data_IF_692620491853
#
_entry.id   IF_692620491853
#
_cell.length_a   1.000
_cell.length_b   1.000
_cell.length_c   1.000
_cell.angle_alpha   90.00
_cell.angle_beta   90.00
_cell.angle_gamma   90.00
#
_symmetry.space_group_name_H-M   'P 1'
#
loop_
_entity.id
_entity.type
_entity.pdbx_description
1 polymer ?
#
# COMPACT_ATOMS: atom_id res chain seq x y z
N UNK A 1 15.37 -22.94 31.48
CA UNK A 1 15.12 -23.54 29.85
C UNK A 1 13.83 -22.21 29.79
N UNK A 2 13.73 -21.39 29.51
CA UNK A 2 12.96 -20.31 28.90
C UNK A 2 12.07 -20.28 27.50
N UNK A 3 11.46 -21.17 27.29
CA UNK A 3 11.01 -21.64 25.51
C UNK A 3 10.97 -20.03 24.97
N UNK A 4 12.00 -19.94 23.90
CA UNK A 4 11.81 -19.15 22.94
C UNK A 4 10.15 -18.98 21.89
N UNK A 5 10.00 -17.59 22.60
CA UNK A 5 9.17 -16.84 22.19
C UNK A 5 9.43 -16.82 20.58
N UNK A 6 9.21 -17.63 19.48
CA UNK A 6 9.05 -17.87 18.37
C UNK A 6 8.16 -16.17 17.75
N UNK A 7 8.78 -15.13 18.09
CA UNK A 7 8.36 -14.42 17.18
C UNK A 7 8.14 -14.10 15.59
N UNK A 8 7.17 -15.04 15.37
CA UNK A 8 7.18 -15.14 14.04
C UNK A 8 7.97 -13.98 12.95
N UNK A 9 9.12 -14.13 12.43
CA UNK A 9 9.50 -12.77 11.48
C UNK A 9 8.93 -12.15 11.02
N UNK A 10 8.50 -10.90 10.84
CA UNK A 10 7.83 -10.39 10.30
C UNK A 10 8.18 -10.68 8.63
N UNK A 11 7.22 -11.16 7.84
CA UNK A 11 7.77 -11.08 6.46
C UNK A 11 8.24 -9.47 5.84
N UNK A 12 9.92 -9.53 5.71
CA UNK A 12 10.27 -8.36 5.39
C UNK A 12 10.12 -7.57 4.15
N UNK A 13 9.75 -6.11 3.84
CA UNK A 13 8.74 -5.80 3.14
C UNK A 13 9.11 -6.00 1.79
N UNK A 14 8.48 -6.59 0.72
CA UNK A 14 8.68 -7.02 -0.43
C UNK A 14 9.53 -5.91 -1.44
N UNK A 15 10.12 -6.38 -2.23
CA UNK A 15 11.18 -5.67 -3.21
C UNK A 15 11.00 -5.77 -4.40
N UNK A 16 10.25 -7.20 -4.92
CA UNK A 16 9.92 -7.41 -6.36
C UNK A 16 8.49 -7.89 -6.76
N UNK A 17 7.46 -7.88 -7.36
CA UNK A 17 6.77 -8.97 -7.63
C UNK A 17 5.33 -7.57 -7.70
N UNK A 18 4.18 -8.25 -7.96
CA UNK A 18 3.17 -7.38 -7.65
C UNK A 18 2.16 -8.12 -6.84
N UNK A 19 1.65 -7.23 -5.69
CA UNK A 19 1.13 -7.41 -5.01
C UNK A 19 -0.63 -6.69 -4.74
N UNK A 20 -1.33 -7.39 -3.83
CA UNK A 20 -2.80 -6.88 -4.09
C UNK A 20 -3.01 -6.68 -1.95
N UNK A 21 -3.20 -5.10 -1.73
CA UNK A 21 -2.79 -4.52 -0.75
C UNK A 21 -4.19 -4.39 -0.50
N UNK A 22 -4.86 -5.04 1.41
CA UNK A 22 -6.14 -4.84 1.54
C UNK A 22 -6.20 -3.72 2.82
N UNK A 23 -7.27 -2.62 3.14
CA UNK A 23 -6.81 -1.59 3.96
C UNK A 23 -8.18 -2.15 4.31
N UNK A 24 -7.79 -1.44 6.08
CA UNK A 24 -9.00 -1.61 6.81
C UNK A 24 -10.57 -0.65 6.59
N UNK A 25 -10.36 -0.12 5.70
CA UNK A 25 -11.86 0.95 4.90
C UNK A 25 -12.08 0.04 3.43
N UNK A 26 -11.67 -0.98 3.41
CA UNK A 26 -12.07 -1.99 2.17
C UNK A 26 -11.35 -1.45 0.75
N UNK A 27 -10.29 -0.36 1.23
CA UNK A 27 -9.85 -0.05 -0.31
C UNK A 27 -8.98 -0.99 -0.58
N UNK A 28 -8.15 -1.32 -1.97
CA UNK A 28 -7.37 -2.10 -2.50
C UNK A 28 -6.59 -1.26 -2.78
N UNK A 29 -4.98 -1.71 -2.97
CA UNK A 29 -4.04 -1.17 -3.83
C UNK A 29 -3.41 -2.09 -4.46
N UNK A 30 -3.01 -1.96 -5.53
CA UNK A 30 -1.97 -3.14 -6.46
C UNK A 30 -0.93 -2.30 -6.55
N UNK A 31 0.33 -2.81 -5.61
CA UNK A 31 1.62 -2.14 -5.57
C UNK A 31 2.46 -3.10 -6.66
N UNK A 32 2.88 -2.98 -7.61
CA UNK A 32 3.98 -3.47 -8.58
C UNK A 32 5.48 -2.97 -8.26
N UNK A 33 6.26 -3.93 -7.18
CA UNK A 33 7.46 -3.64 -6.77
C UNK A 33 8.42 -3.19 -8.37
N UNK A 34 8.26 -4.15 -9.13
CA UNK A 34 9.28 -4.68 -10.35
C UNK A 34 8.55 -3.25 -11.20
N UNK A 35 7.94 -2.23 -11.55
CA UNK A 35 7.25 -1.14 -12.16
C UNK A 35 7.42 0.04 -11.43
N UNK A 36 7.61 -0.23 -10.19
CA UNK A 36 7.38 1.07 -9.12
C UNK A 36 6.11 1.33 -9.56
N UNK A 37 5.31 0.85 -9.48
CA UNK A 37 4.23 1.42 -9.36
C UNK A 37 3.20 1.24 -8.36
N UNK A 38 1.81 2.39 -8.25
CA UNK A 38 0.70 2.11 -7.06
C UNK A 38 -0.32 2.51 -8.06
N UNK A 39 -1.28 1.62 -7.50
CA UNK A 39 -2.40 1.65 -8.13
C UNK A 39 -3.65 1.53 -6.93
N UNK A 40 -4.73 2.62 -6.71
CA UNK A 40 -5.48 2.35 -5.44
C UNK A 40 -7.18 2.10 -6.21
N UNK A 41 -7.18 1.12 -5.46
CA UNK A 41 -9.00 0.72 -6.01
C UNK A 41 -9.95 0.61 -4.58
N UNK A 42 -10.91 2.09 -4.77
CA UNK A 42 -11.76 2.66 -3.03
C UNK A 42 -12.42 1.32 -3.18
N UNK A 43 -12.60 1.31 -1.85
CA UNK A 43 -14.48 0.75 -1.24
C UNK A 43 -15.31 1.54 -1.95
N UNK A 44 -16.49 0.60 -2.52
CA UNK A 44 -17.14 0.63 -3.35
C UNK A 44 -18.76 1.86 -2.76
N UNK A 45 -18.39 1.81 -1.16
CA UNK A 45 -19.14 2.81 -0.26
C UNK A 45 -18.24 3.63 0.18
N UNK A 46 -17.07 4.07 -0.56
CA UNK A 46 -16.10 5.53 -0.47
C UNK A 46 -16.85 6.66 -0.31
N UNK A 47 -17.40 7.23 0.51
CA UNK A 47 -18.35 8.18 0.82
C UNK A 47 -16.88 9.54 1.32
N UNK A 48 -15.57 9.48 0.95
CA UNK A 48 -14.74 10.29 0.73
C UNK A 48 -14.81 11.86 -0.89
N UNK A 49 -15.61 13.03 -0.15
CA UNK A 49 -16.14 13.99 -1.13
C UNK A 49 -14.62 14.52 -1.91
N UNK A 50 -13.79 14.27 -1.76
CA UNK A 50 -12.64 14.62 -2.26
C UNK A 50 -12.31 13.25 -3.51
N UNK A 51 -12.71 11.95 -3.66
CA UNK A 51 -12.46 10.70 -4.16
C UNK A 51 -12.23 11.00 -5.67
N UNK A 52 -12.98 11.97 -6.67
CA UNK A 52 -12.52 12.85 -7.89
C UNK A 52 -11.16 13.54 -7.54
N UNK A 53 -10.39 13.66 -6.71
CA UNK A 53 -8.91 14.61 -6.94
C UNK A 53 -8.23 13.09 -6.41
N UNK A 54 -7.91 12.26 -5.86
CA UNK A 54 -7.05 10.89 -5.85
C UNK A 54 -6.78 10.33 -7.10
N UNK A 55 -7.53 10.18 -8.07
CA UNK A 55 -7.25 9.91 -9.38
C UNK A 55 -7.50 8.37 -9.31
N UNK A 56 -7.92 7.71 -8.51
CA UNK A 56 -8.06 6.67 -8.47
C UNK A 56 -8.54 5.65 -9.75
N UNK A 57 -7.88 4.45 -9.58
CA UNK A 57 -7.72 3.35 -11.10
C UNK A 57 -6.67 3.76 -12.21
N UNK A 58 -5.75 4.94 -11.72
CA UNK A 58 -4.71 5.46 -12.21
C UNK A 58 -3.37 4.81 -11.53
N UNK A 59 -2.25 4.34 -12.19
CA UNK A 59 -1.27 3.96 -11.88
C UNK A 59 -0.43 5.41 -11.33
N UNK A 60 0.33 5.03 -10.35
CA UNK A 60 1.38 6.23 -9.71
C UNK A 60 2.68 5.97 -9.82
N UNK A 61 3.76 6.69 -10.17
CA UNK A 61 4.85 6.20 -9.74
C UNK A 61 5.46 5.97 -8.52
N UNK A 62 5.33 5.12 -8.14
CA UNK A 62 5.68 4.40 -5.90
C UNK A 62 7.42 4.91 -5.77
N UNK A 63 7.91 6.10 -5.45
CA UNK A 63 9.03 6.19 -4.92
C UNK A 63 9.95 5.83 -4.18
N UNK A 64 9.07 5.17 -2.92
CA UNK A 64 9.64 4.27 -1.53
C UNK A 64 8.08 4.02 -1.12
N UNK A 65 8.11 2.71 -0.70
CA UNK A 65 7.17 2.18 0.70
C UNK A 65 7.69 2.11 1.69
N UNK A 66 6.90 3.19 2.38
CA UNK A 66 6.90 3.75 3.94
C UNK A 66 6.99 2.52 4.99
N UNK A 67 5.61 1.89 4.71
CA UNK A 67 5.38 0.83 5.41
C UNK A 67 4.35 -0.15 4.94
N UNK A 68 4.09 -1.79 5.08
CA UNK A 68 3.72 -2.13 4.38
C UNK A 68 3.67 -3.30 5.85
N UNK A 69 2.39 -3.15 6.73
CA UNK A 69 2.37 -4.40 7.91
C UNK A 69 1.01 -4.76 8.01
N UNK A 70 0.81 -5.84 8.56
CA UNK A 70 -0.63 -6.11 8.89
C UNK A 70 -0.87 -5.49 10.31
N UNK A 71 -1.89 -4.95 10.32
CA UNK A 71 -2.07 -4.00 11.64
C UNK A 71 -1.99 -2.42 11.74
N UNK A 72 -0.99 -2.00 10.70
CA UNK A 72 -0.55 -0.80 11.08
C UNK A 72 -1.06 -0.15 9.71
N UNK A 73 -0.87 1.47 9.83
CA UNK A 73 -1.34 2.00 8.39
C UNK A 73 -0.30 1.79 7.27
N UNK A 74 -0.87 1.44 6.31
CA UNK A 74 0.37 2.17 4.84
C UNK A 74 0.48 3.17 4.61
N UNK A 75 2.06 2.92 4.21
CA UNK A 75 2.58 4.35 4.01
C UNK A 75 3.21 4.08 3.01
N UNK A 76 3.04 4.57 1.87
CA UNK A 76 3.47 4.91 0.26
C UNK A 76 4.03 6.91 -0.01
N UNK A 77 5.45 6.39 -0.64
CA UNK A 77 5.62 7.68 -1.08
C UNK A 77 5.71 8.06 -2.55
N UNK A 78 4.61 8.85 -3.17
CA UNK A 78 4.08 8.98 -4.55
C UNK A 78 4.61 9.98 -5.14
N UNK A 79 4.95 9.55 -6.36
CA UNK A 79 4.99 11.25 -7.32
C UNK A 79 3.64 11.30 -7.60
N UNK A 80 2.36 11.70 -7.49
CA UNK A 80 0.98 12.19 -7.80
C UNK A 80 1.01 13.42 -9.11
N UNK A 81 1.84 14.01 -8.71
CA UNK A 81 1.88 15.13 -9.94
C UNK A 81 2.39 14.87 -11.35
N UNK A 82 3.33 14.21 -11.33
CA UNK A 82 4.83 13.86 -12.39
C UNK A 82 5.40 14.78 -12.32
N UNK A 83 6.06 15.42 -11.06
CA UNK A 83 6.92 16.67 -11.44
C UNK A 83 8.12 15.90 -10.68
N UNK A 84 7.93 15.06 -10.03
CA UNK A 84 9.35 14.33 -9.48
C UNK A 84 8.87 14.95 -7.79
N UNK A 85 8.03 15.80 -7.41
CA UNK A 85 7.85 15.97 -5.94
C UNK A 85 6.92 15.30 -5.27
N UNK A 86 7.78 14.30 -3.91
CA UNK A 86 7.51 13.04 -3.42
C UNK A 86 5.80 13.72 -2.69
N UNK A 87 5.15 12.72 -2.69
CA UNK A 87 4.11 12.97 -1.35
C UNK A 87 3.93 11.78 -0.71
N UNK A 88 3.62 11.98 0.39
CA UNK A 88 3.89 10.73 1.43
C UNK A 88 2.47 10.70 2.03
N UNK A 89 1.58 9.12 1.08
CA UNK A 89 0.16 8.99 1.12
C UNK A 89 0.34 7.69 2.68
N UNK A 90 -0.81 8.30 3.76
CA UNK A 90 -0.72 7.57 5.00
C UNK A 90 -2.72 6.89 4.62
N UNK A 91 -2.40 5.62 5.00
CA UNK A 91 -3.74 5.18 4.81
C UNK A 91 -4.15 4.39 6.04
N UNK A 92 -5.65 3.93 6.11
CA UNK A 92 -6.05 3.09 7.31
C UNK A 92 -5.28 1.71 7.22
N UNK A 93 -4.97 1.16 8.27
CA UNK A 93 -4.57 -0.37 8.40
C UNK A 93 -4.42 -1.15 7.43
N UNK A 94 -3.71 -1.76 7.20
CA UNK A 94 -3.07 -2.87 6.44
C UNK A 94 -4.16 -4.46 6.89
N UNK A 95 -4.97 -4.85 6.08
CA UNK A 95 -5.75 -5.98 6.38
C UNK A 95 -5.14 -7.50 5.95
N UNK A 96 -4.27 -6.91 5.26
CA UNK A 96 -4.25 -8.07 4.21
C UNK A 96 -3.05 -7.96 3.05
N UNK A 97 -2.31 -8.38 2.77
CA UNK A 97 -1.64 -8.91 1.28
C UNK A 97 -1.17 -9.70 0.38
N UNK A 98 -1.60 -9.96 -0.82
CA UNK A 98 -0.59 -11.49 -1.22
C UNK A 98 -0.24 -11.05 -2.64
N UNK A 99 1.01 -11.55 -3.13
CA UNK A 99 1.57 -11.73 -4.28
C UNK A 99 0.52 -12.00 -5.49
N UNK A 100 0.61 -11.22 -6.56
CA UNK A 100 -0.53 -11.28 -7.51
C UNK A 100 0.04 -12.08 -8.96
N UNK A 101 1.09 -11.36 -9.03
CA UNK A 101 2.30 -11.93 -10.15
C UNK A 101 3.49 -11.71 -9.76
#
# INVERSE_FOLDING_TARGET
MSDDTDAGELPAMPQTGVYLVVTLTGSHYRIDFDQKTATRFPDPDDADPAKNLRQDENERPLLRMGALEIGHDLVMVLNIRGDGIPTVRRTTPVVSWVRIA
#
